data_IF_172275465978
#
_entry.id   IF_172275465978
#
_cell.length_a   1.000
_cell.length_b   1.000
_cell.length_c   1.000
_cell.angle_alpha   90.00
_cell.angle_beta   90.00
_cell.angle_gamma   90.00
#
_symmetry.space_group_name_H-M   'P 1'
#
loop_
_entity.id
_entity.type
_entity.pdbx_description
1 polymer ?
#
# COMPACT_ATOMS: atom_id res chain seq x y z
N UNK A 1 -7.15 -20.14 7.58
CA UNK A 1 -6.94 -18.64 7.06
C UNK A 1 -7.97 -18.33 5.89
N UNK A 2 -8.86 -17.09 6.16
CA UNK A 2 -9.99 -16.65 5.21
C UNK A 2 -9.03 -15.65 3.79
N UNK A 3 -9.88 -14.86 3.22
CA UNK A 3 -9.57 -14.54 2.20
C UNK A 3 -9.06 -13.27 2.65
N UNK A 4 -10.10 -12.27 3.81
CA UNK A 4 -9.25 -11.15 4.46
C UNK A 4 -8.13 -11.32 4.88
N UNK A 5 -7.82 -12.33 5.48
CA UNK A 5 -6.66 -12.81 6.51
C UNK A 5 -4.66 -12.62 5.37
N UNK A 6 -5.73 -13.65 4.33
CA UNK A 6 -4.60 -14.13 3.51
C UNK A 6 -4.23 -12.43 2.69
N UNK A 7 -5.61 -11.77 2.25
CA UNK A 7 -5.28 -10.09 1.66
C UNK A 7 -3.97 -9.05 2.58
N UNK A 8 -4.35 -9.51 3.93
CA UNK A 8 -3.54 -8.38 4.88
C UNK A 8 -2.80 -8.64 4.79
N UNK A 9 -1.65 -10.32 4.97
CA UNK A 9 -0.54 -11.18 4.95
C UNK A 9 0.04 -10.12 3.83
N UNK A 10 -0.72 -10.58 2.64
CA UNK A 10 0.12 -10.51 0.93
C UNK A 10 0.28 -8.83 1.05
N UNK A 11 -0.68 -7.40 1.84
CA UNK A 11 -0.32 -6.35 1.61
C UNK A 11 0.77 -5.87 2.67
N UNK A 12 0.66 -6.78 3.70
CA UNK A 12 1.56 -6.45 4.66
C UNK A 12 3.36 -6.74 3.89
N UNK A 13 3.33 -8.16 3.40
CA UNK A 13 4.64 -8.51 2.10
C UNK A 13 4.82 -7.20 1.35
N UNK A 14 4.09 -6.41 0.29
CA UNK A 14 4.13 -5.31 -0.54
C UNK A 14 4.92 -4.27 0.42
N UNK A 15 4.13 -4.41 1.13
CA UNK A 15 4.36 -2.63 2.29
C UNK A 15 5.95 -2.97 2.51
N UNK A 16 6.09 -3.80 2.88
CA UNK A 16 7.62 -4.52 3.70
C UNK A 16 8.48 -4.60 2.07
N UNK A 17 8.03 -4.57 1.34
CA UNK A 17 9.01 -4.95 -0.07
C UNK A 17 9.22 -3.03 -0.42
N UNK A 18 8.10 -2.49 0.05
CA UNK A 18 8.46 -0.50 -0.31
C UNK A 18 9.35 -0.27 0.54
N UNK A 19 9.12 -0.78 2.21
CA UNK A 19 10.04 -0.32 3.28
C UNK A 19 11.40 -0.71 2.76
N UNK A 20 11.88 -1.84 2.36
CA UNK A 20 12.98 -2.14 2.48
C UNK A 20 13.75 -1.74 0.42
N UNK A 21 12.56 -0.85 -0.30
CA UNK A 21 13.52 -0.40 -1.46
C UNK A 21 13.61 -1.62 -2.80
N UNK A 22 13.30 -2.78 -2.21
CA UNK A 22 13.35 -3.95 -3.20
C UNK A 22 11.60 -3.95 -4.40
N UNK A 23 10.61 -2.97 -3.86
CA UNK A 23 10.00 -2.59 -4.77
C UNK A 23 9.65 -1.24 -4.95
N UNK A 24 9.43 -0.92 -6.03
CA UNK A 24 8.97 0.99 -6.39
C UNK A 24 7.67 1.26 -5.53
N UNK A 25 7.83 2.43 -4.92
CA UNK A 25 6.23 3.23 -4.07
C UNK A 25 5.29 2.70 -5.08
N UNK A 26 5.36 3.32 -6.30
CA UNK A 26 3.89 3.61 -6.98
C UNK A 26 3.40 1.92 -7.74
N UNK A 27 4.75 0.94 -7.90
CA UNK A 27 4.21 -0.08 -8.64
C UNK A 27 3.82 -1.13 -7.37
N UNK A 28 4.24 -0.78 -5.38
CA UNK A 28 3.61 -1.06 -4.64
C UNK A 28 1.97 -0.85 -4.04
N UNK A 29 2.50 0.31 -4.35
CA UNK A 29 0.92 0.89 -3.76
C UNK A 29 -0.21 0.52 -5.51
N UNK A 30 0.15 0.42 -6.51
CA UNK A 30 -0.90 -0.12 -7.38
C UNK A 30 -1.08 -1.61 -6.89
N UNK A 31 -0.12 -2.21 -6.28
CA UNK A 31 -0.55 -3.65 -6.40
C UNK A 31 -1.17 -3.77 -5.05
N UNK A 32 -1.48 -3.21 -4.10
CA UNK A 32 -1.90 -3.02 -3.01
C UNK A 32 -3.47 -2.60 -3.11
N UNK A 33 -3.84 -1.76 -4.27
CA UNK A 33 -4.72 -1.08 -4.63
C UNK A 33 -5.05 -3.02 -5.70
N UNK A 34 -4.72 -3.14 -6.09
CA UNK A 34 -5.08 -5.03 -6.90
C UNK A 34 -5.86 -5.78 -6.11
N UNK A 35 -5.33 -5.65 -4.62
CA UNK A 35 -5.72 -6.82 -3.69
C UNK A 35 -6.85 -6.28 -3.17
N UNK A 36 -6.89 -5.19 -2.72
CA UNK A 36 -8.44 -4.23 -2.11
C UNK A 36 -9.29 -4.63 -2.98
N UNK A 37 -9.35 -4.36 -4.39
CA UNK A 37 -10.41 -4.83 -5.14
C UNK A 37 -10.77 -6.25 -5.53
N UNK A 38 -9.54 -7.34 -5.41
CA UNK A 38 -9.77 -9.02 -5.18
C UNK A 38 -10.84 -8.95 -3.99
N UNK A 39 -10.33 -8.17 -2.82
CA UNK A 39 -10.41 -8.67 -1.47
C UNK A 39 -11.52 -7.42 -1.02
N UNK A 40 -12.78 -6.90 -1.24
CA UNK A 40 -13.12 -5.97 -1.27
C UNK A 40 -13.22 -5.53 0.53
N UNK A 41 -13.48 -6.57 1.90
CA UNK A 41 -13.43 -6.57 2.86
C UNK A 41 -11.91 -5.58 3.53
N UNK A 42 -11.04 -5.84 2.59
CA UNK A 42 -9.21 -4.69 3.21
C UNK A 42 -9.74 -3.42 2.76
N UNK A 43 -10.39 -3.22 1.52
CA UNK A 43 -10.63 -2.03 0.96
C UNK A 43 -10.21 -1.04 1.84
N UNK A 44 -11.02 -0.41 3.07
CA UNK A 44 -10.86 0.29 4.40
C UNK A 44 -9.55 0.67 4.18
N UNK A 45 -8.84 -0.38 4.78
CA UNK A 45 -7.03 -0.57 5.28
C UNK A 45 -6.55 -0.01 3.93
N UNK A 46 -6.80 -0.51 2.91
CA UNK A 46 -5.56 -0.18 1.72
C UNK A 46 -6.01 1.29 1.15
N UNK A 47 -7.18 1.95 1.17
CA UNK A 47 -7.98 2.84 0.30
C UNK A 47 -6.55 4.01 0.58
N UNK A 48 -5.94 4.38 0.98
CA UNK A 48 -4.96 5.32 1.09
C UNK A 48 -3.99 5.00 0.00
N UNK A 49 -3.77 3.99 -0.09
CA UNK A 49 -2.85 3.66 -1.10
C UNK A 49 -3.63 3.84 -2.91
N UNK A 50 -4.37 3.76 -2.82
CA UNK A 50 -5.53 4.19 -3.76
C UNK A 50 -5.06 5.45 -4.31
N UNK A 51 -5.33 6.01 -3.22
CA UNK A 51 -5.55 7.82 -3.62
C UNK A 51 -4.26 8.24 -3.76
N UNK A 52 -2.97 7.99 -2.79
CA UNK A 52 -1.99 8.24 -3.01
C UNK A 52 -1.11 8.13 -5.00
N UNK A 53 -1.91 6.91 -5.68
CA UNK A 53 -1.74 6.55 -6.86
C UNK A 53 -2.08 7.81 -8.07
N UNK A 54 -3.48 7.68 -7.65
CA UNK A 54 -4.50 8.64 -8.07
C UNK A 54 -3.92 9.93 -8.15
N UNK A 55 -3.18 10.93 -6.88
CA UNK A 55 -2.49 11.70 -7.06
C UNK A 55 -1.46 12.40 -7.87
N UNK A 56 -0.67 10.89 -7.79
CA UNK A 56 1.13 10.53 -8.61
C UNK A 56 0.43 10.23 -9.77
N UNK A 57 -0.29 9.98 -10.64
CA UNK A 57 -0.71 9.94 -12.09
C UNK A 57 -1.05 11.28 -12.22
N UNK A 58 -2.08 11.97 -11.24
CA UNK A 58 -2.62 13.15 -11.78
C UNK A 58 -1.45 14.70 -11.74
N UNK A 59 -0.56 14.37 -10.39
CA UNK A 59 0.05 15.93 -10.75
C UNK A 59 1.73 14.98 -11.05
N UNK A 60 2.27 15.41 -11.60
CA UNK A 60 3.28 14.99 -12.39
C UNK A 60 4.77 15.96 -11.08
N UNK A 61 4.00 16.96 -10.89
CA UNK A 61 5.20 17.51 -10.44
C UNK A 61 5.64 17.55 -9.20
N UNK A 62 4.73 17.09 -8.40
CA UNK A 62 4.71 16.14 -7.22
C UNK A 62 5.10 14.83 -6.61
N UNK A 63 5.13 14.21 -7.87
CA UNK A 63 5.02 12.77 -7.79
C UNK A 63 6.29 12.50 -6.70
N UNK A 64 7.31 13.22 -6.79
CA UNK A 64 8.25 12.55 -5.53
C UNK A 64 7.71 12.86 -4.12
N UNK A 65 7.26 13.53 -3.80
CA UNK A 65 6.20 13.90 -2.89
C UNK A 65 5.41 12.62 -2.43
N UNK A 66 4.36 12.37 -3.49
CA UNK A 66 3.53 10.45 -3.78
C UNK A 66 4.18 9.98 -3.17
N UNK A 67 5.50 9.56 -3.73
CA UNK A 67 6.34 8.30 -3.52
C UNK A 67 6.85 8.30 -1.83
N UNK A 68 7.25 9.60 -1.73
CA UNK A 68 7.70 9.47 0.19
C UNK A 68 6.22 9.12 0.97
N UNK A 69 5.12 9.39 0.45
CA UNK A 69 3.61 9.59 1.23
C UNK A 69 3.58 8.38 1.20
N UNK A 70 3.60 7.32 -0.12
CA UNK A 70 3.49 5.89 0.09
C UNK A 70 4.15 5.30 0.47
N UNK A 71 5.63 5.73 0.58
CA UNK A 71 6.31 4.67 1.49
C UNK A 71 6.29 4.57 2.95
N UNK A 72 5.94 6.08 3.47
CA UNK A 72 5.66 6.96 5.26
C UNK A 72 4.16 6.05 4.95
N UNK A 73 3.17 5.61 4.90
CA UNK A 73 2.21 5.06 4.82
C UNK A 73 2.21 2.97 4.50
N UNK A 74 3.46 2.95 3.61
CA UNK A 74 3.58 1.39 3.97
C UNK A 74 4.14 1.05 5.06
N UNK A 75 5.21 1.78 5.85
CA UNK A 75 6.41 1.74 6.94
C UNK A 75 4.88 1.54 7.81
N UNK A 76 4.12 2.50 8.33
CA UNK A 76 3.02 2.53 9.14
C UNK A 76 1.94 0.95 9.40
N UNK A 77 1.68 1.17 7.71
CA UNK A 77 0.99 -0.66 7.95
C UNK A 77 1.50 -1.46 7.89
N UNK A 78 2.85 -1.96 7.76
CA UNK A 78 3.44 -3.04 8.21
C UNK A 78 4.22 -3.45 9.89
N UNK A 79 3.45 -1.97 10.25
CA UNK A 79 4.17 -1.80 11.86
C UNK A 79 2.71 -1.89 12.88
N UNK A 80 1.25 -1.90 11.98
CA UNK A 80 0.36 -2.05 12.85
C UNK A 80 -0.30 -3.13 13.11
N UNK A 81 0.64 -4.44 13.22
CA UNK A 81 -0.06 -5.53 13.81
C UNK A 81 1.20 -6.65 14.95
N UNK A 82 2.30 -5.47 15.45
CA UNK A 82 3.72 -5.97 16.16
C UNK A 82 2.73 -5.62 17.42
N UNK A 83 1.44 -4.90 17.37
CA UNK A 83 0.92 -4.54 19.35
C UNK A 83 -0.24 -5.01 19.31
N UNK A 84 -0.91 -6.38 18.91
CA UNK A 84 -1.56 -7.08 18.96
C UNK A 84 -1.40 -8.13 19.74
#
# INVERSE_FOLDING_TARGET
>A
MDGETAALLAARAVCQDIGLGTRSEVEGARTLWRIARLVPEVEPELRTFAGLVSEWDDDREHRAHFEEEIRSAALRFSQRGEDA
#
